data_IF_960811838195
#
_entry.id   IF_960811838195
#
_cell.length_a   1.000
_cell.length_b   1.000
_cell.length_c   1.000
_cell.angle_alpha   90.00
_cell.angle_beta   90.00
_cell.angle_gamma   90.00
#
_symmetry.space_group_name_H-M   'P 1'
#
loop_
_entity.id
_entity.type
_entity.pdbx_description
1 polymer ?
#
# COMPACT_ATOMS: atom_id res chain seq x y z
N UNK A 1 -11.95 19.96 -6.32
CA UNK A 1 -10.66 19.76 -5.86
C UNK A 1 -9.89 19.91 -6.78
N UNK A 2 -9.10 20.70 -7.16
CA UNK A 2 -7.82 20.21 -7.60
C UNK A 2 -6.89 19.74 -7.88
N UNK A 3 -6.43 18.38 -8.38
CA UNK A 3 -5.53 17.47 -8.04
C UNK A 3 -4.47 17.24 -9.49
N UNK A 4 -3.48 16.97 -8.79
CA UNK A 4 -2.02 16.65 -9.90
C UNK A 4 -1.42 15.56 -9.89
N UNK A 5 -0.91 15.07 -11.15
CA UNK A 5 -0.32 13.95 -11.13
C UNK A 5 0.84 14.08 -10.81
N UNK A 6 2.05 13.49 -10.27
CA UNK A 6 3.35 13.47 -10.26
C UNK A 6 3.64 12.08 -10.94
N UNK A 7 4.45 12.16 -11.53
CA UNK A 7 4.69 10.54 -12.65
C UNK A 7 3.80 10.17 -13.80
N UNK A 8 3.15 11.19 -14.30
CA UNK A 8 1.68 11.30 -15.35
C UNK A 8 1.96 10.40 -16.10
N UNK A 9 2.88 10.70 -16.88
CA UNK A 9 3.33 9.30 -17.75
C UNK A 9 3.72 7.69 -17.83
N UNK A 10 4.07 7.73 -16.61
CA UNK A 10 3.98 6.45 -16.36
C UNK A 10 2.98 5.49 -15.96
N UNK A 11 3.02 3.91 -15.85
CA UNK A 11 2.22 2.72 -15.82
C UNK A 11 1.32 3.35 -15.10
N UNK A 12 1.21 3.61 -13.63
CA UNK A 12 0.54 3.82 -12.97
C UNK A 12 -0.17 5.36 -12.77
N UNK A 13 0.78 6.75 -13.18
CA UNK A 13 0.49 7.72 -13.28
C UNK A 13 -0.41 7.90 -14.03
N UNK A 14 0.01 7.28 -15.63
CA UNK A 14 -1.82 7.48 -16.59
C UNK A 14 -2.50 7.12 -16.20
N UNK A 15 -2.68 6.26 -16.01
CA UNK A 15 -3.91 5.36 -15.31
C UNK A 15 -4.79 6.31 -13.89
N UNK A 16 -3.95 7.19 -13.02
CA UNK A 16 -4.56 7.81 -12.20
C UNK A 16 -4.66 9.62 -13.33
N UNK A 17 -4.32 9.72 -13.98
CA UNK A 17 -4.22 11.22 -14.94
C UNK A 17 -5.77 10.49 -15.20
N UNK A 18 -6.20 9.75 -16.02
CA UNK A 18 -7.62 9.02 -17.02
C UNK A 18 -8.51 8.95 -15.64
N UNK A 19 -7.94 8.20 -14.27
CA UNK A 19 -9.39 8.29 -13.40
C UNK A 19 -9.59 10.35 -12.77
N UNK A 20 -8.85 10.91 -12.62
CA UNK A 20 -9.18 12.15 -11.94
C UNK A 20 -9.67 12.80 -13.13
N UNK A 21 -9.24 12.41 -14.61
CA UNK A 21 -10.07 13.04 -15.67
C UNK A 21 -11.62 12.73 -15.67
N UNK A 22 -12.03 11.51 -15.17
CA UNK A 22 -13.11 10.57 -15.16
C UNK A 22 -14.36 11.13 -14.22
N UNK A 23 -13.60 11.86 -13.28
CA UNK A 23 -13.67 12.14 -11.90
C UNK A 23 -14.83 13.55 -12.01
N UNK A 24 -16.30 13.16 -11.72
CA UNK A 24 -16.86 14.55 -12.02
C UNK A 24 -16.54 15.40 -10.67
N UNK A 25 -16.19 15.06 -9.31
CA UNK A 25 -16.14 15.99 -8.71
C UNK A 25 -14.50 16.77 -8.32
N UNK A 26 -13.48 15.92 -9.34
CA UNK A 26 -12.32 16.54 -9.16
C UNK A 26 -11.98 17.22 -10.79
N UNK A 27 -10.94 18.02 -10.22
CA UNK A 27 -10.03 18.63 -11.62
C UNK A 27 -8.53 18.54 -11.86
N UNK A 28 -8.37 17.73 -13.03
CA UNK A 28 -6.58 17.78 -13.08
C UNK A 28 -6.14 19.23 -13.33
N UNK A 29 -5.78 19.68 -12.58
CA UNK A 29 -4.73 20.93 -12.46
C UNK A 29 -3.25 20.53 -13.27
N UNK A 30 -2.64 19.80 -13.23
CA UNK A 30 -1.50 19.46 -13.43
C UNK A 30 -1.07 18.38 -13.85
N UNK A 31 -0.47 17.85 -14.95
CA UNK A 31 0.14 16.51 -14.56
C UNK A 31 1.78 16.84 -15.38
N UNK A 32 2.74 16.45 -14.42
CA UNK A 32 4.51 16.55 -14.17
C UNK A 32 4.93 15.08 -14.41
N UNK A 33 5.56 14.83 -15.14
CA UNK A 33 6.24 14.27 -15.43
C UNK A 33 8.32 14.48 -14.88
N UNK A 34 9.45 13.39 -15.37
CA UNK A 34 10.95 13.62 -15.43
C UNK A 34 11.05 15.04 -16.38
N UNK A 35 11.56 15.87 -16.14
CA UNK A 35 12.68 17.10 -16.45
C UNK A 35 11.25 18.37 -16.44
N UNK A 36 9.96 18.18 -15.67
CA UNK A 36 8.87 19.38 -15.82
C UNK A 36 9.50 19.83 -14.35
N UNK A 37 9.00 21.17 -14.33
CA UNK A 37 9.24 21.89 -12.95
C UNK A 37 7.96 21.70 -12.26
N UNK A 38 8.52 21.48 -10.63
CA UNK A 38 7.51 21.22 -9.58
C UNK A 38 6.43 22.91 -9.54
N UNK A 39 6.98 23.65 -9.61
CA UNK A 39 5.96 25.28 -9.84
C UNK A 39 4.77 24.91 -10.87
N UNK A 40 4.80 24.09 -11.57
CA UNK A 40 3.49 23.57 -12.65
C UNK A 40 2.09 23.58 -11.22
N UNK A 41 2.48 22.79 -10.40
CA UNK A 41 1.98 22.78 -9.13
C UNK A 41 1.30 23.72 -8.45
N UNK A 42 2.16 24.86 -7.98
CA UNK A 42 1.36 26.30 -7.47
C UNK A 42 1.43 27.04 -8.55
N UNK A 43 1.14 27.05 -9.75
CA UNK A 43 0.92 28.10 -11.00
C UNK A 43 -0.81 27.32 -11.30
N UNK A 44 -0.67 26.17 -11.01
CA UNK A 44 -2.28 25.64 -11.02
C UNK A 44 -2.79 25.77 -10.59
N UNK A 45 -2.64 26.40 -9.31
CA UNK A 45 -3.25 26.16 -8.01
C UNK A 45 -3.95 25.00 -7.23
N UNK A 46 -3.00 23.67 -7.30
CA UNK A 46 -3.10 22.43 -7.14
C UNK A 46 -3.27 22.35 -5.79
N UNK A 47 -4.38 21.63 -5.11
CA UNK A 47 -4.95 21.50 -3.42
C UNK A 47 -4.63 20.10 -3.43
N UNK A 48 -4.16 18.93 -4.04
CA UNK A 48 -3.84 17.77 -4.13
C UNK A 48 -2.64 17.06 -4.82
N UNK A 49 -1.81 16.77 -4.09
CA UNK A 49 -1.09 16.14 -5.44
C UNK A 49 -1.05 13.86 -5.14
N UNK A 50 -1.58 13.23 -6.43
CA UNK A 50 -1.17 12.24 -6.21
C UNK A 50 0.28 11.79 -6.82
N UNK A 51 1.04 11.24 -5.78
CA UNK A 51 2.74 10.66 -6.56
C UNK A 51 3.09 8.94 -6.97
N UNK A 52 3.13 8.94 -7.91
CA UNK A 52 3.39 7.50 -8.44
C UNK A 52 5.23 7.53 -9.19
N UNK A 53 6.18 8.15 -8.25
CA UNK A 53 6.94 8.57 -9.12
C UNK A 53 8.20 7.38 -9.05
N UNK A 54 9.29 7.50 -8.51
CA UNK A 54 10.33 6.79 -8.07
C UNK A 54 11.21 7.22 -6.65
N UNK A 55 11.39 5.92 -5.80
CA UNK A 55 12.18 6.59 -4.58
C UNK A 55 13.26 7.55 -4.35
N UNK A 56 14.16 7.81 -5.69
CA UNK A 56 14.81 8.56 -5.68
C UNK A 56 14.18 9.82 -5.53
N UNK A 57 13.12 10.57 -6.03
CA UNK A 57 12.75 11.66 -6.33
C UNK A 57 11.48 12.04 -5.25
N UNK A 58 10.70 11.21 -4.70
CA UNK A 58 9.57 11.30 -3.82
C UNK A 58 9.75 12.25 -2.40
N UNK A 59 11.26 12.19 -2.06
CA UNK A 59 11.24 13.15 -0.42
C UNK A 59 11.18 14.00 -0.59
N UNK A 60 12.53 14.70 -1.76
CA UNK A 60 11.99 15.91 -2.37
C UNK A 60 10.81 16.41 -3.04
N UNK A 61 9.60 15.59 -3.71
CA UNK A 61 8.78 16.33 -4.05
C UNK A 61 7.70 16.46 -2.60
N UNK A 62 7.98 15.39 -2.06
CA UNK A 62 6.99 15.95 -0.75
C UNK A 62 7.76 16.63 0.31
N UNK A 63 9.05 17.54 0.38
CA UNK A 63 9.16 18.52 0.95
C UNK A 63 8.57 20.23 0.34
N UNK A 64 8.80 19.79 -1.77
CA UNK A 64 8.29 20.93 -2.10
C UNK A 64 6.58 21.13 -1.67
N UNK A 65 5.92 19.57 -1.86
CA UNK A 65 4.28 20.43 -1.59
C UNK A 65 3.99 20.23 0.20
N UNK A 66 4.51 19.96 0.98
CA UNK A 66 4.78 20.21 2.21
C UNK A 66 4.95 22.08 2.36
N UNK A 67 6.09 22.32 1.75
CA UNK A 67 6.05 23.46 2.53
C UNK A 67 5.07 24.59 1.52
N UNK A 68 4.45 24.58 0.34
CA UNK A 68 3.62 25.06 -0.41
C UNK A 68 2.16 24.72 0.06
N UNK A 69 1.62 23.79 0.92
CA UNK A 69 0.44 23.67 1.66
C UNK A 69 -0.57 22.44 0.92
N UNK A 70 0.15 22.19 -0.28
CA UNK A 70 -0.57 20.76 -1.07
C UNK A 70 -0.47 19.76 -0.15
N UNK A 71 -1.24 18.75 0.04
CA UNK A 71 -1.44 17.65 0.41
C UNK A 71 -1.01 16.45 -0.60
N UNK A 72 -0.82 15.49 0.03
CA UNK A 72 0.02 14.30 -1.10
C UNK A 72 -0.84 12.98 -0.75
N UNK A 73 -0.78 12.32 -1.69
CA UNK A 73 -1.55 10.85 -1.47
C UNK A 73 -0.44 10.33 -2.14
N UNK A 74 0.40 9.24 -1.59
CA UNK A 74 1.42 9.03 -2.58
C UNK A 74 1.50 7.54 -1.96
N UNK A 75 1.95 6.71 -3.40
CA UNK A 75 2.09 5.17 -3.42
C UNK A 75 3.29 5.06 -4.05
N UNK A 76 4.63 5.78 -4.16
CA UNK A 76 5.88 5.17 -4.41
C UNK A 76 6.12 4.46 -3.39
N UNK A 77 6.88 3.36 -3.50
CA UNK A 77 7.70 2.66 -2.33
C UNK A 77 8.85 3.36 -2.06
N UNK A 78 9.50 2.46 -0.96
CA UNK A 78 10.77 2.91 -0.74
C UNK A 78 10.98 3.71 0.50
N UNK A 79 9.88 3.73 1.48
CA UNK A 79 9.68 5.20 2.87
C UNK A 79 10.11 3.44 3.52
N UNK A 80 10.97 3.82 4.58
CA UNK A 80 11.94 3.46 5.72
C UNK A 80 11.29 4.45 6.68
N UNK A 81 11.74 3.85 7.76
CA UNK A 81 11.53 5.10 9.27
C UNK A 81 12.16 5.94 9.24
N UNK A 82 13.57 6.09 8.46
CA UNK A 82 14.01 7.46 8.63
C UNK A 82 13.24 8.59 7.75
N UNK A 83 12.74 8.00 6.51
CA UNK A 83 12.05 8.97 5.72
C UNK A 83 10.92 8.89 6.27
N UNK A 84 9.91 8.32 6.82
CA UNK A 84 8.77 8.44 7.55
C UNK A 84 8.99 10.35 8.73
N UNK A 85 9.98 9.68 9.52
CA UNK A 85 10.26 10.23 10.58
C UNK A 85 10.98 11.87 9.88
N UNK A 86 11.17 11.91 8.48
CA UNK A 86 11.75 12.87 8.07
C UNK A 86 10.72 13.70 7.69
N UNK A 87 9.24 13.09 6.63
CA UNK A 87 7.92 13.95 6.44
C UNK A 87 7.40 14.20 7.79
N UNK A 88 7.48 13.45 9.00
CA UNK A 88 6.93 13.89 10.09
C UNK A 88 7.12 15.05 10.27
N UNK A 89 8.49 15.57 10.63
CA UNK A 89 9.01 16.68 11.29
C UNK A 89 8.75 17.81 10.19
N UNK A 90 8.85 17.18 8.42
CA UNK A 90 8.39 18.82 7.71
C UNK A 90 6.99 19.16 8.13
N UNK A 91 6.09 18.16 8.29
CA UNK A 91 4.82 18.13 8.53
C UNK A 91 4.33 19.03 9.81
N UNK A 92 4.90 18.92 10.74
CA UNK A 92 5.13 19.79 12.30
C UNK A 92 5.60 21.02 11.84
N UNK A 93 6.75 21.59 10.79
CA UNK A 93 6.93 22.60 10.75
C UNK A 93 6.06 23.16 9.65
N UNK A 94 4.97 22.50 9.04
CA UNK A 94 3.13 23.52 8.72
C UNK A 94 2.14 22.69 8.88
N UNK A 95 1.59 22.73 9.77
CA UNK A 95 0.56 22.32 10.64
C UNK A 95 -0.87 22.84 9.32
N UNK A 96 -1.51 21.61 9.35
CA UNK A 96 -2.46 21.80 8.38
C UNK A 96 -2.06 21.07 6.95
N UNK A 97 -0.89 20.44 6.67
CA UNK A 97 -0.41 19.90 5.68
C UNK A 97 -1.38 18.36 5.87
N UNK A 98 -1.79 17.35 4.86
CA UNK A 98 -1.89 16.72 5.10
C UNK A 98 -1.44 15.20 4.06
N UNK A 99 -0.76 14.53 4.59
CA UNK A 99 0.31 13.42 3.33
C UNK A 99 -0.33 12.18 3.98
N UNK A 100 -0.99 11.40 2.88
CA UNK A 100 -0.95 9.83 3.02
C UNK A 100 -0.52 9.10 2.49
N UNK A 101 0.40 8.01 2.76
CA UNK A 101 1.28 7.29 1.66
C UNK A 101 0.93 5.64 2.44
N UNK A 102 0.75 5.30 1.41
CA UNK A 102 -0.05 3.96 1.43
C UNK A 102 1.14 3.09 0.16
N UNK A 103 1.83 1.73 0.96
CA UNK A 103 2.14 0.89 -0.10
C UNK A 103 1.25 -0.11 -0.33
N UNK A 104 -0.27 -0.01 -0.55
CA UNK A 104 -1.06 -0.36 -1.35
C UNK A 104 -2.79 0.25 -1.67
N UNK A 105 -2.92 0.98 -2.59
CA UNK A 105 -4.12 1.70 -2.71
C UNK A 105 -5.27 0.55 -3.07
N UNK A 106 -4.88 -1.03 -3.56
CA UNK A 106 -6.27 -1.85 -4.04
C UNK A 106 -7.06 -2.08 -2.06
N UNK A 107 -8.16 -1.65 -2.01
CA UNK A 107 -9.02 -2.04 -1.26
C UNK A 107 -9.34 -3.45 -1.03
N UNK A 108 -9.61 -4.19 -1.95
CA UNK A 108 -9.37 -5.64 -1.36
C UNK A 108 -8.56 -6.31 -1.22
N UNK A 109 -7.05 -5.72 -0.94
CA UNK A 109 -5.61 -5.87 -0.60
C UNK A 109 -6.01 -5.47 1.13
N UNK A 110 -6.66 -4.31 1.13
CA UNK A 110 -6.27 -3.54 2.74
C UNK A 110 -7.65 -4.81 3.58
N UNK A 111 -8.63 -4.63 2.78
CA UNK A 111 -9.39 -5.51 3.68
C UNK A 111 -9.07 -7.26 3.75
N UNK A 112 -8.54 -7.37 3.26
CA UNK A 112 -7.87 -8.85 3.47
C UNK A 112 -6.99 -8.94 4.39
N UNK A 113 -6.25 -8.11 4.70
CA UNK A 113 -5.48 -7.80 5.89
C UNK A 113 -6.23 -7.46 6.82
N UNK A 114 -6.50 -6.59 6.98
CA UNK A 114 -8.17 -6.56 7.94
C UNK A 114 -8.70 -7.68 8.80
N UNK A 115 -9.14 -8.48 7.44
CA UNK A 115 -9.85 -9.62 7.84
C UNK A 115 -9.27 -10.88 8.67
N UNK A 116 -7.34 -11.09 8.02
CA UNK A 116 -6.71 -12.10 8.75
C UNK A 116 -6.26 -11.69 9.69
N UNK A 117 -6.34 -10.54 10.00
CA UNK A 117 -6.11 -9.57 11.48
C UNK A 117 -7.04 -10.13 12.77
N UNK A 118 -7.79 -10.06 12.17
CA UNK A 118 -9.68 -10.28 12.77
C UNK A 118 -9.61 -11.85 13.28
N UNK A 119 -9.29 -12.54 12.09
CA UNK A 119 -9.32 -13.96 11.95
C UNK A 119 -8.00 -14.89 12.96
N UNK A 120 -6.91 -14.58 13.06
CA UNK A 120 -5.51 -14.62 13.71
C UNK A 120 -5.82 -15.34 14.28
N UNK A 121 -6.36 -15.04 15.84
CA UNK A 121 -6.15 -15.40 17.27
C UNK A 121 -7.67 -16.60 17.26
N UNK A 122 -8.16 -17.30 16.29
CA UNK A 122 -9.15 -18.28 16.19
C UNK A 122 -8.55 -19.61 15.97
N UNK A 123 -7.61 -19.71 14.85
CA UNK A 123 -7.19 -21.03 14.26
C UNK A 123 -5.58 -21.00 15.13
N UNK A 124 -5.68 -22.54 14.76
CA UNK A 124 -4.02 -22.79 15.50
C UNK A 124 -3.22 -22.57 14.36
N UNK A 125 -3.39 -22.68 13.14
CA UNK A 125 -2.44 -22.80 11.89
C UNK A 125 -3.03 -21.50 11.06
N UNK A 126 -1.67 -20.95 10.78
CA UNK A 126 -2.09 -19.65 9.52
C UNK A 126 -0.52 -19.75 8.92
N UNK A 127 -0.70 -19.78 7.64
CA UNK A 127 0.08 -19.40 6.75
C UNK A 127 -0.58 -18.08 5.35
N UNK A 128 0.49 -17.60 4.59
CA UNK A 128 0.21 -16.68 3.83
C UNK A 128 1.06 -17.10 2.09
N UNK A 129 0.09 -16.99 1.17
CA UNK A 129 0.79 -17.37 0.15
C UNK A 129 0.43 -16.05 -0.78
N UNK A 130 1.56 -15.81 -1.27
CA UNK A 130 1.54 -14.76 -2.33
C UNK A 130 1.80 -15.10 -3.80
N UNK A 131 1.24 -14.44 -5.09
CA UNK A 131 1.68 -15.28 -6.15
C UNK A 131 1.44 -13.69 -6.93
N UNK A 132 2.56 -13.73 -7.99
CA UNK A 132 3.18 -12.35 -8.48
C UNK A 132 3.33 -13.03 -10.05
N UNK A 133 3.76 -11.42 -11.03
CA UNK A 133 4.19 -11.76 -12.34
C UNK A 133 5.67 -11.97 -11.83
N UNK A 134 6.15 -12.86 -12.70
CA UNK A 134 7.73 -13.41 -12.69
C UNK A 134 8.73 -11.88 -12.90
N UNK A 135 8.79 -11.03 -13.06
CA UNK A 135 9.01 -9.91 -12.97
C UNK A 135 9.33 -9.18 -11.90
N UNK A 136 8.54 -9.19 -11.01
CA UNK A 136 8.72 -8.48 -9.65
C UNK A 136 9.74 -9.51 -8.61
N UNK A 137 10.83 -8.37 -8.59
CA UNK A 137 12.03 -8.74 -7.95
C UNK A 137 12.41 -8.98 -6.50
N UNK A 138 11.22 -8.69 -5.42
CA UNK A 138 11.56 -8.68 -4.04
C UNK A 138 10.52 -10.00 -3.45
N UNK A 139 10.79 -10.84 -2.89
CA UNK A 139 9.95 -12.40 -2.67
C UNK A 139 10.26 -12.08 -0.69
N UNK A 140 9.51 -11.97 -0.10
CA UNK A 140 7.83 -12.52 -0.08
C UNK A 140 7.55 -10.82 -0.49
N UNK A 141 6.88 -10.61 -1.29
CA UNK A 141 5.79 -8.95 -1.55
C UNK A 141 5.56 -8.38 -0.12
N UNK A 142 6.17 -7.17 0.19
CA UNK A 142 5.60 -5.98 0.80
C UNK A 142 4.15 -6.42 1.46
N UNK A 143 3.11 -7.01 0.39
CA UNK A 143 1.84 -6.91 1.39
C UNK A 143 1.72 -7.99 2.23
N UNK A 144 2.43 -8.81 1.36
CA UNK A 144 2.36 -10.77 2.38
C UNK A 144 3.33 -10.28 3.89
N UNK A 145 4.74 -9.73 3.68
CA UNK A 145 5.24 -9.62 4.67
C UNK A 145 4.80 -8.75 5.63
N UNK A 146 3.56 -7.73 5.21
CA UNK A 146 3.28 -6.97 6.18
C UNK A 146 1.84 -8.00 6.56
N UNK A 147 1.29 -8.58 5.79
CA UNK A 147 -0.02 -9.35 6.41
C UNK A 147 0.69 -10.09 7.55
N UNK A 148 1.76 -11.11 7.17
CA UNK A 148 2.37 -11.87 8.22
C UNK A 148 2.72 -11.38 9.51
N UNK A 149 3.14 -10.29 9.99
CA UNK A 149 3.74 -9.12 10.95
C UNK A 149 1.99 -8.78 11.76
N UNK A 150 1.02 -8.68 10.90
CA UNK A 150 -0.59 -8.23 11.31
C UNK A 150 -0.73 -10.05 12.09
N UNK A 151 -0.55 -10.54 11.14
CA UNK A 151 -1.12 -12.17 11.93
C UNK A 151 -0.06 -12.35 13.60
N UNK A 152 1.01 -12.20 13.03
CA UNK A 152 1.75 -12.67 14.36
C UNK A 152 1.50 -11.92 15.49
N UNK A 153 1.67 -10.73 15.43
CA UNK A 153 1.28 -9.63 16.60
C UNK A 153 -0.21 -10.16 17.27
N UNK A 154 -1.44 -10.25 16.18
CA UNK A 154 -2.59 -10.86 16.45
C UNK A 154 -2.78 -12.01 17.04
N UNK A 155 -1.92 -12.82 17.31
CA UNK A 155 -1.52 -14.24 17.84
C UNK A 155 -0.59 -14.41 18.56
N UNK A 156 0.14 -13.35 19.32
CA UNK A 156 1.24 -12.66 20.50
C UNK A 156 0.23 -13.43 21.73
N UNK A 157 1.22 -14.78 22.53
CA UNK A 157 0.69 -15.65 23.67
C UNK A 157 0.12 -16.87 22.98
N UNK A 158 -0.20 -17.04 22.14
CA UNK A 158 -0.84 -18.30 21.46
C UNK A 158 0.14 -18.80 21.14
N UNK A 159 0.09 -20.30 21.29
CA UNK A 159 1.11 -21.37 20.51
C UNK A 159 1.39 -21.16 18.99
N UNK A 160 2.73 -21.71 18.62
CA UNK A 160 2.91 -21.44 17.43
C UNK A 160 2.13 -22.40 16.87
N UNK A 161 2.13 -22.11 15.28
CA UNK A 161 2.04 -23.04 14.13
C UNK A 161 2.52 -24.70 14.41
N UNK A 162 1.37 -25.54 14.75
CA UNK A 162 1.68 -27.17 14.61
C UNK A 162 2.72 -27.42 13.53
N UNK A 163 4.14 -28.01 13.18
CA UNK A 163 4.43 -28.50 12.27
C UNK A 163 5.49 -29.27 12.80
N UNK A 164 5.33 -30.80 12.10
CA UNK A 164 5.87 -32.10 12.82
C UNK A 164 7.17 -32.39 11.77
N UNK A 165 7.28 -31.12 10.74
CA UNK A 165 8.53 -31.98 9.62
C UNK A 165 9.66 -31.96 10.36
N UNK A 166 10.01 -33.54 10.01
CA UNK A 166 11.36 -33.89 10.84
C UNK A 166 12.31 -34.05 9.51
N UNK A 167 11.99 -34.04 8.40
CA UNK A 167 12.82 -33.95 6.89
C UNK A 167 11.97 -32.95 6.18
N UNK A 168 13.01 -32.22 5.35
CA UNK A 168 12.58 -31.51 4.04
C UNK A 168 13.55 -31.12 3.29
N UNK A 169 13.38 -30.43 2.25
CA UNK A 169 14.38 -29.51 1.26
C UNK A 169 14.25 -28.14 1.50
N UNK A 170 15.29 -27.65 1.55
CA UNK A 170 15.75 -26.42 1.94
C UNK A 170 14.66 -24.82 1.00
N UNK A 171 13.98 -24.24 1.47
CA UNK A 171 12.94 -23.44 1.25
C UNK A 171 11.75 -24.32 1.16
N UNK A 172 11.16 -25.45 1.54
CA UNK A 172 9.95 -26.49 0.90
C UNK A 172 9.16 -25.35 2.25
N UNK A 173 8.88 -24.82 3.61
CA UNK A 173 8.13 -24.15 4.17
C UNK A 173 8.41 -23.09 4.17
N UNK A 174 8.53 -22.26 3.03
CA UNK A 174 8.44 -20.97 2.53
C UNK A 174 9.47 -20.35 3.67
N UNK A 175 9.30 -19.05 3.70
CA UNK A 175 10.16 -17.69 4.65
C UNK A 175 9.09 -17.62 6.01
N UNK A 176 9.90 -17.68 6.82
CA UNK A 176 9.34 -17.53 8.10
C UNK A 176 9.14 -15.62 8.53
N UNK A 177 7.96 -15.51 8.69
CA UNK A 177 8.28 -13.79 8.78
C UNK A 177 7.38 -14.28 10.52
N UNK A 178 8.10 -13.83 11.05
CA UNK A 178 7.52 -13.29 12.29
C UNK A 178 6.73 -14.58 13.27
N UNK A 179 7.35 -16.27 12.99
CA UNK A 179 6.38 -17.55 12.93
C UNK A 179 5.16 -18.04 12.26
N UNK A 180 5.34 -16.64 10.93
CA UNK A 180 4.24 -17.29 9.72
C UNK A 180 4.85 -17.29 8.93
N UNK A 181 4.68 -18.56 8.26
CA UNK A 181 4.95 -19.12 7.20
C UNK A 181 4.63 -18.49 5.69
N UNK A 182 5.13 -18.07 5.03
CA UNK A 182 5.10 -16.90 3.50
C UNK A 182 5.97 -17.60 2.21
N UNK A 183 5.05 -17.90 1.77
CA UNK A 183 5.24 -18.55 0.22
C UNK A 183 5.08 -17.70 -0.79
N UNK A 184 6.04 -17.69 -1.79
CA UNK A 184 5.74 -16.67 -2.93
C UNK A 184 6.20 -17.36 -4.30
N UNK A 185 4.69 -17.56 -5.01
CA UNK A 185 4.75 -17.79 -6.33
C UNK A 185 5.40 -16.50 -7.58
N UNK A 186 6.40 -17.06 -8.62
CA UNK A 186 6.06 -16.60 -9.65
C UNK A 186 6.32 -16.68 -10.88
N UNK A 187 4.91 -16.20 -11.61
CA UNK A 187 4.09 -16.99 -13.16
C UNK A 187 3.46 -15.79 -13.34
N UNK A 188 4.40 -16.33 -15.03
CA UNK A 188 3.84 -15.96 -15.95
C UNK A 188 1.78 -15.77 -16.43
N UNK A 189 1.47 -14.71 -16.53
CA UNK A 189 0.30 -14.35 -16.97
C UNK A 189 -0.38 -14.15 -15.23
N UNK A 190 -0.07 -13.87 -14.50
CA UNK A 190 -0.15 -13.24 -12.94
C UNK A 190 -0.13 -11.68 -13.02
N UNK A 191 -0.72 -11.21 -12.24
CA UNK A 191 -0.80 -9.44 -11.92
C UNK A 191 0.24 -9.51 -10.46
N UNK A 192 -0.61 -9.75 -8.95
CA UNK A 192 -0.69 -9.76 -7.79
C UNK A 192 -1.76 -10.24 -7.45
N UNK A 193 -1.59 -11.45 -6.20
CA UNK A 193 -2.68 -12.51 -5.87
C UNK A 193 -1.58 -12.59 -4.40
N UNK A 194 -3.18 -12.72 -3.58
CA UNK A 194 -2.77 -13.22 -1.80
C UNK A 194 -3.56 -14.07 -1.47
N UNK A 195 -3.16 -15.14 -1.05
CA UNK A 195 -4.35 -15.70 0.06
C UNK A 195 -3.81 -16.05 1.37
N UNK A 196 -4.77 -15.70 2.05
CA UNK A 196 -4.13 -16.09 3.63
C UNK A 196 -4.74 -17.34 4.18
N UNK A 197 -4.10 -18.37 4.43
CA UNK A 197 -4.68 -19.81 4.78
C UNK A 197 -4.88 -19.82 6.53
N UNK A 198 -6.49 -20.20 7.12
CA UNK A 198 -6.35 -20.17 8.36
C UNK A 198 -6.84 -21.83 8.55
N UNK A 199 -6.50 -22.94 9.68
CA UNK A 199 -6.47 -23.84 9.77
C UNK A 199 -6.75 -24.26 11.34
N UNK A 200 -7.98 -25.03 11.50
CA UNK A 200 -8.44 -25.71 12.73
C UNK A 200 -8.76 -26.98 12.64
N UNK A 201 -9.04 -27.84 13.93
CA UNK A 201 -9.90 -28.70 13.81
C UNK A 201 -11.13 -29.00 13.25
N UNK A 202 -11.38 -29.46 11.83
CA UNK A 202 -12.98 -29.53 11.27
C UNK A 202 -12.87 -28.44 10.06
N UNK A 203 -11.86 -27.12 9.87
CA UNK A 203 -12.10 -26.59 9.45
C UNK A 203 -10.85 -25.80 8.76
N UNK A 204 -11.47 -24.85 7.47
CA UNK A 204 -10.48 -23.34 7.10
C UNK A 204 -11.36 -22.65 6.69
N UNK A 205 -10.54 -21.77 6.65
CA UNK A 205 -10.96 -20.22 6.17
C UNK A 205 -9.70 -19.73 4.96
N UNK A 206 -10.55 -19.44 4.15
CA UNK A 206 -9.41 -18.71 3.43
C UNK A 206 -9.95 -17.23 2.79
N UNK A 207 -8.64 -16.22 3.09
CA UNK A 207 -9.09 -14.75 2.36
C UNK A 207 -8.23 -14.82 1.21
N UNK A 208 -8.53 -14.67 0.23
CA UNK A 208 -8.06 -14.85 -0.74
C UNK A 208 -8.10 -13.19 -1.92
N UNK A 209 -7.37 -12.09 -1.87
CA UNK A 209 -7.33 -11.03 -2.94
C UNK A 209 -6.61 -11.35 -4.38
N UNK A 210 -7.27 -10.99 -5.33
CA UNK A 210 -6.57 -10.54 -6.52
C UNK A 210 -7.02 -9.48 -7.24
N UNK A 211 -5.62 -8.73 -7.36
CA UNK A 211 -5.57 -7.72 -8.48
C UNK A 211 -5.23 -7.99 -9.96
N UNK A 212 -6.47 -8.11 -10.63
CA UNK A 212 -6.24 -8.86 -12.06
C UNK A 212 -5.62 -7.47 -12.65
N UNK A 213 -5.74 -6.31 -12.85
CA UNK A 213 -5.62 -5.03 -13.37
C UNK A 213 -5.04 -3.96 -12.57
N UNK A 214 -4.41 -2.64 -12.76
CA UNK A 214 -3.70 -1.91 -12.02
C UNK A 214 -4.66 -0.60 -12.15
N UNK A 215 -5.82 -0.71 -12.64
CA UNK A 215 -6.90 -0.25 -12.07
C UNK A 215 -7.49 -0.28 -10.95
N UNK A 216 -7.17 -1.25 -10.36
CA UNK A 216 -7.41 -1.86 -8.63
C UNK A 216 -7.16 -0.87 -7.90
N UNK A 217 -6.05 0.18 -8.03
CA UNK A 217 -5.38 0.89 -6.95
C UNK A 217 -6.28 2.57 -7.13
N UNK A 218 -7.16 2.35 -8.51
CA UNK A 218 -7.69 3.77 -8.75
C UNK A 218 -8.81 3.64 -7.55
N UNK A 219 -9.81 3.68 -7.08
CA UNK A 219 -10.74 3.50 -5.69
C UNK A 219 -10.05 4.01 -4.75
N UNK A 220 -8.92 3.42 -4.69
CA UNK A 220 -8.34 3.17 -3.30
C UNK A 220 -7.54 4.82 -3.29
N UNK A 221 -7.06 5.46 -4.57
CA UNK A 221 -6.54 6.39 -4.62
C UNK A 221 -7.52 7.52 -4.38
N UNK A 222 -8.72 7.49 -5.49
CA UNK A 222 -9.56 8.40 -5.48
C UNK A 222 -10.27 8.68 -3.61
N UNK A 223 -10.41 7.70 -3.10
CA UNK A 223 -10.97 7.79 -1.72
C UNK A 223 -10.00 8.79 -0.95
N UNK A 224 -8.43 8.70 -0.85
CA UNK A 224 -7.56 9.15 -0.31
C UNK A 224 -7.50 10.38 -1.15
N UNK A 225 -7.54 11.08 -1.86
CA UNK A 225 -7.55 12.12 -2.41
C UNK A 225 -8.31 12.72 -1.97
N UNK A 226 -9.94 12.35 -1.56
CA UNK A 226 -11.22 12.85 -1.30
C UNK A 226 -11.51 13.25 -0.07
N UNK A 227 -10.52 12.25 0.58
CA UNK A 227 -10.93 12.19 2.11
C UNK A 227 -9.36 12.96 2.92
N UNK A 228 -8.04 13.43 2.04
CA UNK A 228 -6.61 13.17 2.94
C UNK A 228 -6.86 14.63 3.83
N UNK A 229 -7.82 15.70 3.39
CA UNK A 229 -7.91 17.24 3.93
C UNK A 229 -8.86 16.93 5.73
N UNK A 230 -9.15 15.77 5.86
CA UNK A 230 -10.07 15.37 7.17
C UNK A 230 -9.13 14.59 7.78
N UNK A 231 -7.42 14.23 7.62
CA UNK A 231 -6.38 14.16 8.21
C UNK A 231 -5.26 14.58 8.10
N UNK A 232 -5.48 16.01 8.61
CA UNK A 232 -3.72 16.92 8.50
C UNK A 232 -2.46 15.82 9.95
N UNK A 233 -1.25 15.84 8.91
CA UNK A 233 -0.13 15.20 9.53
C UNK A 233 0.08 13.90 8.58
N UNK A 234 0.64 12.79 8.62
CA UNK A 234 1.04 11.48 7.71
C UNK A 234 -0.06 10.85 8.28
N UNK A 235 -0.28 10.02 7.57
CA UNK A 235 -1.10 8.68 7.58
C UNK A 235 -0.31 8.23 6.49
N UNK A 236 -0.23 6.91 7.25
CA UNK A 236 0.46 5.27 6.97
C UNK A 236 -1.02 4.18 6.30
N UNK A 237 -1.11 4.36 5.26
CA UNK A 237 -1.87 3.72 4.76
C UNK A 237 -3.45 4.06 4.73
N UNK A 238 -4.34 3.09 3.65
CA UNK A 238 -6.06 3.77 3.21
C UNK A 238 -6.60 2.97 4.25
N UNK A 239 -6.29 1.86 5.37
CA UNK A 239 -6.85 1.63 6.63
C UNK A 239 -7.80 2.55 7.28
N UNK A 240 -7.35 3.51 7.73
CA UNK A 240 -7.43 4.83 8.29
C UNK A 240 -9.21 5.41 7.55
N UNK A 241 -9.00 4.81 6.26
CA UNK A 241 -10.33 5.87 5.61
C UNK A 241 -11.14 5.00 5.18
N UNK A 242 -11.11 3.49 5.95
CA UNK A 242 -12.41 3.20 5.24
C UNK A 242 -13.49 2.91 6.59
N UNK A 243 -12.68 3.40 7.80
CA UNK A 243 -14.09 3.00 8.56
C UNK A 243 -14.09 1.77 9.57
N UNK A 244 -12.68 1.13 9.19
CA UNK A 244 -12.69 -0.06 9.82
C UNK A 244 -12.46 -0.51 11.14
N UNK A 245 -13.76 -1.05 12.23
CA UNK A 245 -13.46 -1.57 13.33
C UNK A 245 -12.63 -2.49 13.81
#
# INVERSE_FOLDING_TARGET
MRVAVLGAKGKVGATMVAAVHAAQDLTLSAEVDAGDELSLLTDSGTEVVIDFTHPAVVMDNLKFLIDNGIHAVVGTTGFTDERLAQVRSWIEAKPGSAVLIAPNFAIGAVLSMHFATQAAKYFESVEVIELHHPQKADAPSGTAARTAALIAEARKGLPPNPDATSTGLPGARGADVDGVPVHSVRLAGLVAHQEVLFGTMGETLTIRHDSIDRTSFVPGVLLAVRRVAEFPGLTIGVESLLDLK
#
